data_IF_551643022939
#
_entry.id   IF_551643022939
#
_cell.length_a   1.000
_cell.length_b   1.000
_cell.length_c   1.000
_cell.angle_alpha   90.00
_cell.angle_beta   90.00
_cell.angle_gamma   90.00
#
_symmetry.space_group_name_H-M   'P 1'
#
loop_
_entity.id
_entity.type
_entity.pdbx_description
1 polymer ?
#
# COMPACT_ATOMS: atom_id res chain seq x y z
N UNK A 1 12.87 -28.26 10.52
CA UNK A 1 11.93 -27.36 10.87
C UNK A 1 11.39 -26.31 10.67
N UNK A 2 12.45 -25.64 10.10
CA UNK A 2 12.36 -24.60 9.06
C UNK A 2 11.35 -24.50 7.53
N UNK A 3 12.23 -25.45 6.64
CA UNK A 3 11.70 -26.04 5.75
C UNK A 3 9.96 -26.63 5.93
N UNK A 4 9.70 -27.38 7.03
CA UNK A 4 8.12 -27.80 7.34
C UNK A 4 7.72 -26.41 7.70
N UNK A 5 8.04 -25.20 8.28
CA UNK A 5 7.00 -24.50 8.66
C UNK A 5 6.89 -23.39 7.36
N UNK A 6 8.18 -23.53 6.49
CA UNK A 6 7.91 -22.87 5.61
C UNK A 6 6.78 -23.34 4.70
N UNK A 7 6.76 -25.02 3.89
CA UNK A 7 6.11 -25.95 3.39
C UNK A 7 4.70 -25.30 4.26
N UNK A 8 4.38 -25.44 5.12
CA UNK A 8 3.13 -25.27 5.84
C UNK A 8 2.26 -23.81 5.75
N UNK A 9 3.41 -22.68 5.82
CA UNK A 9 3.12 -21.38 5.43
C UNK A 9 2.70 -21.37 4.11
N UNK A 10 2.77 -21.71 2.73
CA UNK A 10 2.58 -22.24 1.60
C UNK A 10 1.25 -22.68 1.37
N UNK A 11 0.42 -23.53 2.02
CA UNK A 11 -0.11 -24.76 2.36
C UNK A 11 -1.40 -24.08 2.85
N UNK A 12 -0.84 -22.79 3.67
CA UNK A 12 -1.62 -22.25 5.01
C UNK A 12 -2.74 -20.79 4.13
N UNK A 13 -1.69 -20.20 2.86
CA UNK A 13 -3.11 -19.26 2.59
C UNK A 13 -3.92 -19.66 1.41
N UNK A 14 -4.32 -20.99 1.41
CA UNK A 14 -5.11 -21.71 -0.12
C UNK A 14 -5.76 -22.49 0.33
N UNK A 15 -5.80 -23.01 1.18
CA UNK A 15 -6.65 -24.51 2.01
C UNK A 15 -7.82 -23.84 3.22
N UNK A 16 -9.02 -23.52 2.75
CA UNK A 16 -9.97 -22.38 3.89
C UNK A 16 -10.49 -23.92 4.98
N UNK A 17 -9.93 -24.95 5.15
CA UNK A 17 -10.27 -25.86 6.61
C UNK A 17 -8.63 -25.21 7.28
N UNK A 18 -7.63 -25.28 6.56
CA UNK A 18 -6.36 -25.01 7.44
C UNK A 18 -6.78 -23.55 7.78
N UNK A 19 -7.60 -22.79 7.02
CA UNK A 19 -7.39 -21.05 7.55
C UNK A 19 -8.47 -21.14 9.24
N UNK A 20 -9.80 -22.38 8.65
CA UNK A 20 -10.62 -22.31 9.83
C UNK A 20 -10.40 -22.86 11.23
N UNK A 21 -9.31 -24.09 10.91
CA UNK A 21 -8.30 -25.06 12.12
C UNK A 21 -7.42 -23.69 13.18
N UNK A 22 -6.62 -22.66 12.17
CA UNK A 22 -6.12 -21.72 12.68
C UNK A 22 -6.85 -20.87 13.64
N UNK A 23 -7.87 -20.36 12.70
CA UNK A 23 -8.64 -19.07 13.27
C UNK A 23 -8.96 -19.82 14.63
N UNK A 24 -9.39 -20.88 14.82
CA UNK A 24 -10.14 -21.75 16.07
C UNK A 24 -9.04 -22.54 16.94
N UNK A 25 -8.01 -22.24 17.01
CA UNK A 25 -7.14 -22.90 18.07
C UNK A 25 -5.79 -22.16 18.20
N UNK A 26 -5.11 -21.11 17.10
CA UNK A 26 -3.91 -20.44 17.49
C UNK A 26 -4.25 -19.04 18.42
N UNK A 27 -3.67 -18.45 18.92
CA UNK A 27 -3.99 -17.39 19.63
C UNK A 27 -3.73 -16.15 17.85
N UNK A 28 -4.87 -15.19 18.15
CA UNK A 28 -4.76 -13.90 17.08
C UNK A 28 -3.64 -13.26 16.84
N UNK A 29 -2.82 -13.49 17.67
CA UNK A 29 -1.12 -12.74 17.43
C UNK A 29 -0.41 -13.79 16.76
N UNK A 30 -0.64 -15.22 17.07
CA UNK A 30 0.51 -15.97 16.10
C UNK A 30 -0.22 -15.82 14.62
N UNK A 31 -1.42 -16.21 14.57
CA UNK A 31 -2.64 -16.00 13.02
C UNK A 31 -2.17 -14.62 12.57
N UNK A 32 -2.19 -13.18 13.00
CA UNK A 32 -1.43 -12.53 12.37
C UNK A 32 -0.14 -12.59 11.83
N UNK A 33 0.93 -13.48 12.65
CA UNK A 33 2.40 -13.09 12.15
C UNK A 33 2.99 -14.55 11.19
N UNK A 34 1.14 -15.09 11.07
CA UNK A 34 1.73 -16.37 10.04
C UNK A 34 1.09 -15.33 8.68
N UNK A 35 0.19 -14.58 8.91
CA UNK A 35 -0.30 -13.97 7.57
C UNK A 35 0.84 -12.72 6.84
N UNK A 36 1.34 -11.94 7.90
CA UNK A 36 2.18 -11.11 7.80
C UNK A 36 3.66 -11.77 7.12
N UNK A 37 4.00 -12.54 7.85
CA UNK A 37 5.51 -13.50 7.05
C UNK A 37 5.26 -14.25 5.77
N UNK A 38 3.82 -14.78 6.09
CA UNK A 38 3.64 -15.06 4.12
C UNK A 38 3.94 -13.79 3.00
N UNK A 39 3.31 -12.41 3.08
CA UNK A 39 3.20 -11.53 2.75
C UNK A 39 4.55 -11.10 2.77
N UNK A 40 5.10 -10.78 3.25
CA UNK A 40 6.70 -10.65 3.30
C UNK A 40 7.34 -11.27 1.88
N UNK A 41 7.26 -12.92 2.14
CA UNK A 41 7.71 -13.87 1.08
C UNK A 41 7.23 -13.23 -0.21
N UNK A 42 5.66 -12.97 -0.71
CA UNK A 42 5.38 -12.66 -1.66
C UNK A 42 6.01 -11.28 -2.43
N UNK A 43 6.21 -10.41 -1.38
CA UNK A 43 6.77 -9.33 -1.92
C UNK A 43 8.15 -9.15 -2.53
N UNK A 44 8.53 -9.76 -1.11
CA UNK A 44 10.13 -9.84 -2.22
C UNK A 44 10.81 -11.06 -2.99
N UNK A 45 9.48 -11.83 -3.74
CA UNK A 45 9.81 -12.90 -4.25
C UNK A 45 9.10 -11.84 -5.70
N UNK A 46 8.71 -11.01 -5.55
CA UNK A 46 7.90 -9.97 -6.91
C UNK A 46 8.81 -9.10 -7.03
N UNK A 47 9.57 -8.55 -6.45
CA UNK A 47 10.33 -7.26 -6.72
C UNK A 47 11.33 -7.42 -5.82
N UNK A 48 12.53 -8.37 -5.99
CA UNK A 48 13.29 -8.07 -4.77
C UNK A 48 14.03 -6.95 -4.53
N UNK A 49 14.29 -6.58 -3.03
CA UNK A 49 15.17 -5.40 -2.87
C UNK A 49 14.24 -3.98 -2.67
N UNK A 50 13.11 -4.08 -3.80
CA UNK A 50 12.33 -3.09 -4.00
C UNK A 50 11.07 -2.48 -2.60
N UNK A 51 10.67 -3.08 -1.67
CA UNK A 51 10.14 -3.30 -0.78
C UNK A 51 10.88 -3.59 0.76
N UNK A 52 12.38 -4.70 0.87
CA UNK A 52 13.30 -4.79 1.36
C UNK A 52 12.98 -3.90 2.89
N UNK A 53 13.67 -2.66 2.49
CA UNK A 53 14.32 -1.68 3.30
C UNK A 53 13.02 -0.79 4.28
N UNK A 54 11.79 -0.95 3.59
CA UNK A 54 10.78 -0.49 4.03
C UNK A 54 9.75 -1.03 5.08
N UNK A 55 9.63 -2.63 4.46
CA UNK A 55 9.11 -3.82 5.31
C UNK A 55 10.65 -4.49 6.71
N UNK A 56 11.82 -4.36 6.64
CA UNK A 56 12.29 -4.16 7.54
C UNK A 56 12.36 -3.38 8.21
N UNK A 57 12.20 -2.01 8.03
CA UNK A 57 11.56 -0.98 8.83
C UNK A 57 10.64 -1.33 10.03
N UNK A 58 9.55 -1.81 9.00
CA UNK A 58 8.36 -1.96 9.56
C UNK A 58 8.09 -2.82 10.25
N UNK A 59 8.94 -4.30 9.76
CA UNK A 59 8.61 -5.46 11.12
C UNK A 59 9.94 -4.82 12.30
N UNK A 60 10.82 -4.40 12.37
CA UNK A 60 11.90 -3.43 13.35
C UNK A 60 10.91 -2.95 14.52
N UNK A 61 10.08 -2.02 13.69
CA UNK A 61 9.29 -0.92 14.56
C UNK A 61 8.25 -1.50 15.17
N UNK A 62 7.52 -2.89 14.50
CA UNK A 62 6.06 -3.28 14.86
C UNK A 62 6.66 -4.43 16.19
N UNK A 63 7.66 -4.92 16.10
CA UNK A 63 8.36 -5.81 17.11
C UNK A 63 7.48 -7.62 17.40
N UNK A 64 7.11 -7.58 16.05
CA UNK A 64 6.01 -8.75 16.50
C UNK A 64 6.91 -10.16 15.94
N UNK A 65 7.00 -10.93 16.97
CA UNK A 65 7.91 -12.36 17.00
C UNK A 65 7.36 -13.22 17.57
N UNK A 66 6.32 -13.96 17.35
CA UNK A 66 5.76 -14.60 18.50
C UNK A 66 6.29 -15.62 19.23
N UNK A 67 7.55 -16.52 18.50
CA UNK A 67 8.58 -16.97 19.22
C UNK A 67 9.29 -16.70 20.03
N UNK A 68 9.47 -15.35 20.53
CA UNK A 68 9.95 -14.75 21.38
C UNK A 68 9.35 -14.87 22.02
N UNK A 69 7.92 -14.56 22.48
CA UNK A 69 7.24 -14.80 23.30
C UNK A 69 7.01 -16.36 23.65
N UNK A 70 6.97 -17.45 23.05
CA UNK A 70 7.61 -18.93 23.54
C UNK A 70 8.68 -18.94 24.11
N UNK A 71 9.88 -18.49 23.61
CA UNK A 71 10.69 -18.73 24.09
C UNK A 71 11.33 -17.97 25.67
N UNK A 72 11.47 -16.98 25.26
CA UNK A 72 11.99 -15.70 26.35
C UNK A 72 10.96 -15.11 26.96
N UNK A 73 9.50 -15.79 27.61
CA UNK A 73 8.93 -15.35 28.62
C UNK A 73 8.44 -13.99 27.98
N UNK A 74 7.56 -13.15 28.72
CA UNK A 74 6.64 -12.44 28.39
C UNK A 74 7.62 -10.89 28.15
N UNK A 75 8.83 -11.07 27.18
CA UNK A 75 9.23 -9.88 26.67
C UNK A 75 8.48 -8.42 26.25
N UNK A 76 8.78 -7.52 27.41
CA UNK A 76 7.21 -6.54 27.87
C UNK A 76 7.99 -5.49 26.34
N UNK A 77 8.24 -5.56 25.08
CA UNK A 77 8.39 -4.62 24.24
C UNK A 77 7.57 -4.93 23.47
N UNK A 78 6.36 -4.54 23.29
CA UNK A 78 5.28 -3.93 22.52
C UNK A 78 6.24 -2.96 21.56
N UNK A 79 6.16 -3.22 20.44
CA UNK A 79 6.97 -2.96 19.16
C UNK A 79 6.39 -1.34 19.41
N UNK A 80 7.35 -0.37 19.26
CA UNK A 80 6.55 1.11 19.41
C UNK A 80 5.89 1.66 18.35
N UNK A 81 5.22 0.58 17.46
CA UNK A 81 4.26 1.25 16.85
C UNK A 81 3.83 -0.40 15.81
N UNK A 82 2.97 -0.96 17.02
CA UNK A 82 2.46 -2.14 16.73
C UNK A 82 1.36 -2.73 15.48
N UNK A 83 0.94 -1.45 14.96
CA UNK A 83 0.14 -0.88 14.19
C UNK A 83 0.32 -0.87 12.40
N UNK A 84 1.19 -0.17 12.35
CA UNK A 84 2.37 -0.07 11.38
C UNK A 84 2.74 -1.38 10.44
N UNK A 85 3.25 -2.23 10.58
CA UNK A 85 2.94 -3.11 9.84
C UNK A 85 2.09 -3.87 9.59
N UNK A 86 0.92 -4.12 10.06
CA UNK A 86 -0.75 -4.84 9.69
C UNK A 86 -1.22 -3.67 9.00
N UNK A 87 -0.89 -2.58 9.23
CA UNK A 87 -1.49 -1.72 8.28
C UNK A 87 -0.86 -1.74 6.61
N UNK A 88 0.05 -1.29 6.73
CA UNK A 88 1.20 -1.65 5.18
C UNK A 88 0.93 -3.05 4.92
N UNK A 89 0.45 -3.56 5.12
CA UNK A 89 0.69 -5.34 4.78
C UNK A 89 -1.15 -5.11 4.09
N UNK A 90 -2.05 -4.80 5.27
CA UNK A 90 -3.55 -4.62 4.75
C UNK A 90 -3.78 -3.86 3.46
N UNK A 91 -3.42 -2.94 3.33
CA UNK A 91 -3.33 -1.94 2.33
C UNK A 91 -2.33 -2.34 1.18
N UNK A 92 -1.54 -2.92 1.26
CA UNK A 92 -0.72 -3.60 0.17
C UNK A 92 -1.61 -4.32 -0.56
N UNK A 93 -2.23 -4.99 0.14
CA UNK A 93 -3.26 -6.52 -0.30
C UNK A 93 -4.16 -5.73 -1.20
N UNK A 94 -4.76 -5.02 -0.42
CA UNK A 94 -6.16 -4.80 -1.36
C UNK A 94 -5.65 -3.65 -2.95
N UNK A 95 -4.54 -3.22 -2.19
CA UNK A 95 -3.58 -2.68 -3.87
C UNK A 95 -3.30 -4.04 -4.65
N UNK A 96 -2.87 -4.86 -4.18
CA UNK A 96 -2.34 -6.56 -5.00
C UNK A 96 -3.59 -6.76 -5.56
N UNK A 97 -4.50 -6.74 -5.22
CA UNK A 97 -5.43 -7.32 -5.93
C UNK A 97 -6.63 -6.43 -6.57
N UNK A 98 -6.43 -4.84 -6.43
CA UNK A 98 -6.88 -4.27 -7.05
C UNK A 98 -6.42 -3.91 -8.57
N UNK A 99 -4.71 -3.97 -8.21
CA UNK A 99 -4.08 -3.88 -9.81
C UNK A 99 -3.75 -5.31 -10.32
N UNK A 100 -4.53 -6.78 -9.74
CA UNK A 100 -4.55 -7.88 -9.95
C UNK A 100 -2.88 -8.78 -9.89
N UNK A 101 -2.43 -8.34 -9.41
CA UNK A 101 -1.11 -8.87 -8.94
C UNK A 101 -1.86 -10.34 -8.01
N UNK A 102 -2.70 -10.02 -7.35
CA UNK A 102 -3.29 -11.41 -6.23
C UNK A 102 -4.58 -11.49 -7.26
N UNK A 103 -5.15 -12.60 -6.92
CA UNK A 103 -7.09 -12.89 -6.96
C UNK A 103 -7.90 -12.43 -6.00
N UNK A 104 -8.75 -12.45 -6.14
CA UNK A 104 -9.98 -11.87 -5.77
C UNK A 104 -10.24 -13.45 -4.56
N UNK A 105 -9.67 -12.71 -3.10
CA UNK A 105 -9.82 -13.55 -1.72
C UNK A 105 -11.37 -15.11 -2.00
N UNK A 106 -10.87 -16.07 -1.64
CA UNK A 106 -12.38 -16.62 -1.41
C UNK A 106 -13.19 -16.60 -1.08
N UNK A 107 -14.86 -16.56 -1.55
CA UNK A 107 -15.65 -16.29 -0.83
C UNK A 107 -16.41 -15.31 -1.73
N UNK A 108 -15.62 -14.09 -1.36
CA UNK A 108 -15.83 -13.02 -2.99
C UNK A 108 -16.26 -13.00 -4.50
N UNK A 109 -17.26 -12.76 -5.12
CA UNK A 109 -17.74 -12.90 -6.00
C UNK A 109 -17.65 -11.40 -6.87
N UNK A 110 -16.93 -10.38 -6.57
CA UNK A 110 -16.18 -9.49 -7.11
C UNK A 110 -15.38 -8.52 -5.78
N UNK A 111 -14.87 -7.54 -6.92
CA UNK A 111 -14.01 -6.49 -5.84
C UNK A 111 -14.92 -5.47 -5.03
N UNK A 112 -15.82 -4.99 -5.56
CA UNK A 112 -16.79 -4.33 -4.73
C UNK A 112 -17.51 -5.14 -3.61
N UNK A 113 -17.63 -6.60 -4.16
CA UNK A 113 -18.58 -7.29 -2.54
C UNK A 113 -17.49 -6.99 -1.78
N UNK A 114 -16.02 -7.27 -1.88
CA UNK A 114 -14.78 -7.48 -1.09
C UNK A 114 -14.52 -6.11 -0.31
N UNK A 115 -14.57 -5.21 -0.90
CA UNK A 115 -14.86 -3.90 -0.47
C UNK A 115 -15.73 -3.26 0.74
N UNK A 116 -17.17 -3.57 0.15
CA UNK A 116 -18.12 -3.11 0.94
C UNK A 116 -18.12 -3.78 1.89
N UNK A 117 -18.10 -5.35 2.05
CA UNK A 117 -17.79 -6.09 3.14
C UNK A 117 -16.77 -5.81 4.54
N UNK A 118 -15.41 -5.14 3.95
CA UNK A 118 -14.38 -4.72 4.55
C UNK A 118 -14.55 -3.05 5.29
N UNK A 119 -15.50 -2.27 4.72
CA UNK A 119 -16.24 -1.28 4.97
C UNK A 119 -17.87 -1.58 6.13
N UNK A 120 -17.67 -2.39 6.04
CA UNK A 120 -18.93 -3.14 7.19
C UNK A 120 -18.09 -3.33 8.04
N UNK A 121 -17.27 -4.09 8.06
CA UNK A 121 -16.32 -4.23 9.15
C UNK A 121 -15.61 -2.91 9.86
N UNK A 122 -15.52 -1.81 9.35
CA UNK A 122 -14.69 -0.32 10.22
C UNK A 122 -16.00 -0.10 10.50
N UNK A 123 -16.94 0.16 9.78
CA UNK A 123 -18.17 0.75 10.19
C UNK A 123 -18.85 0.07 11.98
N UNK A 124 -19.29 -1.07 11.64
CA UNK A 124 -19.95 -2.16 12.42
C UNK A 124 -19.31 -3.06 13.25
N UNK A 125 -17.67 -3.49 13.19
CA UNK A 125 -16.89 -3.95 14.22
C UNK A 125 -17.01 -5.81 13.54
N UNK A 126 -18.13 -6.03 12.63
CA UNK A 126 -18.47 -6.47 11.91
C UNK A 126 -18.09 -8.18 12.79
N UNK A 127 -19.17 -8.45 13.50
CA UNK A 127 -19.17 -9.73 14.52
C UNK A 127 -19.22 -10.98 13.93
N UNK A 128 -19.46 -11.19 13.00
CA UNK A 128 -19.76 -12.05 11.88
C UNK A 128 -18.87 -12.50 10.77
N UNK A 129 -18.28 -11.93 10.39
CA UNK A 129 -17.46 -12.22 9.41
C UNK A 129 -16.82 -13.32 8.98
N UNK A 130 -16.59 -14.76 7.97
CA UNK A 130 -16.08 -15.42 7.61
C UNK A 130 -16.03 -15.73 6.16
N UNK A 131 -15.71 -15.28 5.36
CA UNK A 131 -14.92 -15.05 3.94
C UNK A 131 -13.71 -14.21 3.81
N UNK A 132 -12.43 -14.80 2.86
CA UNK A 132 -11.80 -14.32 2.69
C UNK A 132 -10.34 -14.72 4.17
N UNK A 133 -11.27 -14.95 5.08
CA UNK A 133 -10.18 -14.90 6.22
C UNK A 133 -9.03 -13.80 6.41
N UNK A 134 -8.19 -13.86 6.19
CA UNK A 134 -7.10 -13.67 6.48
C UNK A 134 -7.11 -12.11 6.23
N UNK A 135 -7.91 -11.65 5.05
CA UNK A 135 -7.63 -9.77 4.69
C UNK A 135 -8.66 -9.07 5.88
N UNK A 136 -9.63 -10.05 6.02
CA UNK A 136 -10.49 -9.39 7.35
C UNK A 136 -10.43 -9.62 8.72
N UNK A 137 -9.20 -10.03 9.06
CA UNK A 137 -8.86 -10.86 10.09
C UNK A 137 -7.87 -9.59 10.28
N UNK A 138 -6.80 -9.37 9.40
CA UNK A 138 -5.97 -8.48 9.08
C UNK A 138 -6.87 -7.10 9.22
N UNK A 139 -8.30 -6.71 8.51
CA UNK A 139 -8.47 -5.39 9.10
C UNK A 139 -8.81 -5.03 10.32
N UNK A 140 -9.60 -6.16 11.21
CA UNK A 140 -10.29 -5.84 12.03
C UNK A 140 -8.61 -5.76 13.24
N UNK A 141 -7.80 -6.53 12.99
CA UNK A 141 -6.42 -6.26 13.81
C UNK A 141 -6.17 -5.07 13.33
N UNK A 142 -6.12 -4.27 12.89
CA UNK A 142 -5.16 -3.13 12.23
C UNK A 142 -6.47 -1.82 12.80
N UNK A 143 -7.69 -2.13 12.77
CA UNK A 143 -8.39 -1.04 13.56
C UNK A 143 -8.39 -1.59 15.08
N UNK A 144 -8.40 -2.42 15.55
CA UNK A 144 -8.10 -2.62 16.81
C UNK A 144 -6.90 -1.88 17.27
N UNK A 145 -5.79 -1.97 16.84
CA UNK A 145 -4.27 -1.65 17.23
C UNK A 145 -4.30 0.08 16.84
N UNK A 146 -4.97 0.94 15.72
CA UNK A 146 -4.92 1.66 15.03
C UNK A 146 -5.90 2.94 16.53
N UNK A 147 -7.15 2.45 16.41
CA UNK A 147 -7.96 2.59 17.86
C UNK A 147 -6.96 3.14 18.70
N UNK A 148 -6.09 2.35 19.48
CA UNK A 148 -5.38 2.44 20.96
C UNK A 148 -4.18 3.41 20.72
N UNK A 149 -4.09 3.86 19.65
CA UNK A 149 -2.85 5.41 19.26
C UNK A 149 -3.44 6.53 18.62
N UNK A 150 -4.64 6.62 18.44
CA UNK A 150 -5.44 7.25 17.23
C UNK A 150 -5.21 8.68 18.53
N UNK A 151 -5.12 9.81 18.20
CA UNK A 151 -5.51 10.74 19.23
C UNK A 151 -6.81 11.44 18.49
N UNK A 152 -7.55 12.60 19.30
CA UNK A 152 -8.99 13.06 19.63
C UNK A 152 -9.47 13.10 18.25
N UNK A 153 -8.61 14.01 17.03
CA UNK A 153 -9.26 14.81 15.89
C UNK A 153 -8.66 13.67 14.85
N UNK A 154 -8.48 12.27 15.09
CA UNK A 154 -8.00 11.37 13.93
C UNK A 154 -9.60 10.53 13.72
N UNK A 155 -9.77 10.42 12.28
CA UNK A 155 -10.70 9.24 11.61
C UNK A 155 -10.19 8.15 11.56
N UNK A 156 -9.93 7.20 12.20
CA UNK A 156 -9.43 6.00 11.60
C UNK A 156 -10.46 5.55 9.86
N UNK A 157 -11.45 5.64 10.60
CA UNK A 157 -12.55 4.72 9.64
C UNK A 157 -12.69 4.60 8.49
N UNK A 158 -12.87 6.56 8.20
CA UNK A 158 -12.65 7.42 7.29
C UNK A 158 -11.65 7.17 6.19
N UNK A 159 -10.56 7.26 7.23
CA UNK A 159 -9.28 7.03 6.13
C UNK A 159 -8.65 5.76 5.56
N UNK A 160 -9.34 4.88 6.34
CA UNK A 160 -9.59 3.08 5.48
C UNK A 160 -10.61 2.87 4.64
N UNK A 161 -11.82 4.08 4.81
CA UNK A 161 -12.76 3.88 4.00
C UNK A 161 -12.51 4.51 2.73
N UNK A 162 -12.02 5.91 2.58
CA UNK A 162 -11.33 6.61 1.53
C UNK A 162 -10.32 5.92 0.88
N UNK A 163 -9.53 4.77 1.20
CA UNK A 163 -8.46 4.25 1.19
C UNK A 163 -9.25 2.96 -0.01
N UNK A 164 -10.23 2.09 0.42
CA UNK A 164 -10.68 1.26 -0.09
C UNK A 164 -11.54 1.89 -1.19
N UNK A 165 -11.98 3.19 -1.62
CA UNK A 165 -12.71 3.42 -2.41
C UNK A 165 -11.78 3.94 -3.33
N UNK A 166 -10.83 4.41 -3.12
CA UNK A 166 -9.22 4.55 -3.96
C UNK A 166 -8.68 3.32 -4.99
N UNK A 167 -8.95 2.32 -4.71
CA UNK A 167 -8.47 1.14 -4.67
C UNK A 167 -9.46 0.53 -5.35
N UNK A 168 -10.90 0.56 -5.11
CA UNK A 168 -12.16 0.32 -5.87
C UNK A 168 -12.33 1.07 -7.01
N UNK A 169 -11.84 2.50 -7.25
CA UNK A 169 -11.88 3.10 -8.51
C UNK A 169 -10.24 2.64 -9.47
N UNK A 170 -9.10 2.29 -8.93
CA UNK A 170 -8.04 1.66 -9.37
C UNK A 170 -8.57 0.15 -10.08
N UNK A 171 -9.01 -0.25 -9.35
CA UNK A 171 -9.80 -1.85 -9.81
C UNK A 171 -10.68 -1.64 -11.25
N UNK A 172 -11.73 -0.67 -10.98
CA UNK A 172 -12.47 -0.39 -12.17
C UNK A 172 -11.62 0.12 -13.30
N UNK A 173 -11.04 1.44 -13.28
CA UNK A 173 -10.33 1.47 -14.16
C UNK A 173 -9.63 0.82 -15.06
N UNK A 174 -8.96 -0.48 -13.77
CA UNK A 174 -7.88 -1.10 -15.16
C UNK A 174 -8.86 -1.84 -15.48
N UNK A 175 -10.20 -2.66 -15.14
CA UNK A 175 -11.19 -3.60 -15.57
C UNK A 175 -11.75 -3.16 -17.06
N UNK A 176 -11.81 -1.81 -17.19
CA UNK A 176 -13.09 -1.03 -17.72
C UNK A 176 -11.72 -0.02 -18.33
N UNK A 177 -10.65 -0.88 -19.00
CA UNK A 177 -9.29 0.01 -19.27
C UNK A 177 -9.70 1.56 -19.32
N UNK A 178 -10.54 2.27 -18.70
CA UNK A 178 -10.62 3.73 -18.40
C UNK A 178 -9.29 4.52 -18.36
N UNK A 179 -8.72 5.55 -18.98
CA UNK A 179 -8.01 6.29 -19.26
C UNK A 179 -8.60 7.46 -18.45
N UNK A 180 -7.56 7.87 -17.07
CA UNK A 180 -8.10 9.31 -16.11
C UNK A 180 -6.81 10.59 -17.00
N UNK A 181 -7.94 11.38 -16.80
CA UNK A 181 -7.61 12.96 -16.87
C UNK A 181 -6.32 13.26 -15.67
N UNK A 182 -5.06 14.15 -15.98
CA UNK A 182 -4.04 14.54 -15.03
C UNK A 182 -5.13 14.95 -13.60
N UNK A 183 -5.58 15.74 -13.41
CA UNK A 183 -6.90 15.72 -12.85
C UNK A 183 -7.22 14.68 -12.06
N UNK A 184 -7.83 13.77 -12.36
CA UNK A 184 -8.83 12.66 -12.04
C UNK A 184 -7.24 11.78 -10.64
N UNK A 185 -5.83 11.17 -11.88
CA UNK A 185 -4.93 10.87 -11.47
C UNK A 185 -4.25 11.94 -10.11
N UNK A 186 -4.58 12.91 -10.04
CA UNK A 186 -3.53 14.11 -8.81
C UNK A 186 -4.88 13.59 -7.88
N UNK A 187 -6.37 13.32 -7.91
CA UNK A 187 -7.25 13.12 -7.09
C UNK A 187 -7.10 11.56 -6.44
N UNK A 188 -6.92 11.09 -7.33
CA UNK A 188 -6.86 9.44 -7.34
C UNK A 188 -5.19 9.48 -6.03
N UNK A 189 -4.36 10.00 -6.24
CA UNK A 189 -2.95 9.64 -5.44
C UNK A 189 -3.21 10.46 -4.13
N UNK A 190 -3.93 11.41 -4.29
CA UNK A 190 -4.08 12.13 -2.53
C UNK A 190 -5.13 10.95 -1.93
N UNK A 191 -5.59 10.15 -2.42
CA UNK A 191 -6.85 9.23 -2.00
C UNK A 191 -5.84 7.80 -1.51
N UNK A 192 -5.13 7.07 -2.60
CA UNK A 192 -4.27 6.04 -2.57
C UNK A 192 -2.87 6.02 -2.68
N UNK A 193 -2.39 7.60 -1.58
CA UNK A 193 -1.38 7.53 -1.29
C UNK A 193 -1.29 7.88 0.28
N UNK A 194 -2.71 9.60 0.12
CA UNK A 194 -2.47 10.21 1.24
C UNK A 194 -3.02 9.17 2.53
N UNK A 195 -4.35 8.87 1.95
CA UNK A 195 -4.75 8.20 3.60
C UNK A 195 -4.07 6.88 3.91
N UNK A 196 -3.28 6.20 3.34
CA UNK A 196 -2.36 5.11 3.90
C UNK A 196 -0.88 6.17 4.60
N UNK A 197 -0.90 7.25 3.88
CA UNK A 197 0.64 7.94 4.91
C UNK A 197 0.06 8.21 6.51
N UNK A 198 -1.36 9.13 6.43
CA UNK A 198 -2.54 9.62 7.31
C UNK A 198 -2.41 8.07 8.30
N UNK A 199 -3.17 6.83 7.68
CA UNK A 199 -2.96 5.76 8.77
C UNK A 199 -1.47 5.07 9.13
N UNK A 200 -0.40 5.38 8.59
CA UNK A 200 0.89 5.10 9.01
C UNK A 200 1.39 6.01 9.91
N UNK A 201 0.84 7.73 9.71
CA UNK A 201 1.65 8.21 10.75
C UNK A 201 0.69 7.89 12.29
N UNK A 202 0.09 8.06 12.46
CA UNK A 202 -1.11 7.27 13.38
C UNK A 202 -0.64 5.95 13.74
N UNK A 203 -0.11 5.49 12.84
CA UNK A 203 0.27 3.56 13.58
C UNK A 203 1.42 4.10 14.26
N UNK A 204 2.24 4.87 13.81
CA UNK A 204 3.84 5.19 14.70
C UNK A 204 3.53 5.88 15.80
N UNK A 205 2.41 6.67 15.63
CA UNK A 205 1.98 7.46 17.07
C UNK A 205 2.56 8.71 16.68
N UNK A 206 2.66 9.27 15.46
CA UNK A 206 3.03 10.71 15.45
C UNK A 206 1.64 11.72 15.47
N UNK A 207 2.43 13.09 15.98
CA UNK A 207 2.02 14.23 16.24
C UNK A 207 1.38 15.35 14.57
N UNK A 208 2.02 14.68 13.71
CA UNK A 208 1.83 14.97 12.62
C UNK A 208 0.66 14.11 11.85
N UNK A 209 0.23 15.03 10.63
CA UNK A 209 -0.76 14.55 9.87
C UNK A 209 -0.48 14.36 8.58
N UNK A 210 -1.14 13.63 7.49
CA UNK A 210 -1.17 13.82 6.17
C UNK A 210 -1.36 15.35 5.56
N UNK A 211 -2.03 16.58 6.23
CA UNK A 211 -2.56 17.83 5.86
C UNK A 211 -1.32 18.37 5.86
N UNK A 212 -0.12 18.01 6.72
CA UNK A 212 1.17 18.45 6.92
C UNK A 212 2.12 17.77 5.62
N UNK A 213 2.18 17.09 5.06
CA UNK A 213 3.14 16.32 4.50
C UNK A 213 2.27 15.66 2.98
N UNK A 214 1.16 16.34 2.57
CA UNK A 214 0.04 16.54 1.36
C UNK A 214 0.64 16.54 0.28
N UNK A 215 2.56 16.77 0.13
CA UNK A 215 3.09 17.11 -1.37
C UNK A 215 4.01 15.74 -1.66
N UNK A 216 3.83 14.88 -0.28
CA UNK A 216 4.14 12.81 -0.25
C UNK A 216 3.62 12.20 -0.85
N UNK A 217 2.45 12.28 -1.12
CA UNK A 217 1.44 11.50 -1.70
C UNK A 217 1.12 11.86 -3.09
N UNK A 218 1.44 12.98 -3.35
CA UNK A 218 1.92 13.53 -4.99
C UNK A 218 2.86 13.06 -5.49
N UNK A 219 4.88 13.08 -4.64
CA UNK A 219 5.68 12.80 -5.36
C UNK A 219 5.73 11.51 -5.76
N UNK A 220 5.18 10.32 -4.44
CA UNK A 220 4.90 9.12 -4.62
C UNK A 220 4.19 8.62 -5.41
N UNK A 221 2.89 9.18 -5.81
CA UNK A 221 2.00 8.72 -7.07
C UNK A 221 2.67 9.23 -8.21
N UNK A 222 2.66 10.14 -8.61
CA UNK A 222 3.77 10.80 -9.88
C UNK A 222 4.68 9.86 -10.36
N UNK A 223 5.79 10.39 -9.16
CA UNK A 223 7.09 9.54 -9.54
C UNK A 223 6.61 7.63 -9.92
N UNK A 224 6.50 6.92 -9.07
CA UNK A 224 6.14 5.86 -9.11
C UNK A 224 5.26 5.13 -10.39
N UNK A 225 4.16 6.17 -10.95
CA UNK A 225 3.71 6.05 -11.95
C UNK A 225 4.07 6.15 -13.43
N UNK A 226 5.21 7.24 -13.26
CA UNK A 226 5.54 7.82 -14.77
C UNK A 226 7.03 7.26 -14.71
N UNK A 227 7.50 6.26 -13.50
CA UNK A 227 8.70 5.73 -13.55
C UNK A 227 8.73 4.48 -15.08
N UNK A 228 9.19 4.74 -15.88
CA UNK A 228 9.36 3.55 -17.22
C UNK A 228 9.24 1.84 -16.87
N UNK A 229 9.95 1.70 -16.06
CA UNK A 229 9.75 0.11 -15.36
C UNK A 229 8.47 -0.15 -14.86
N UNK A 230 7.88 0.89 -14.39
CA UNK A 230 6.39 0.48 -13.24
C UNK A 230 5.43 1.09 -14.66
N UNK A 231 5.60 1.91 -16.14
CA UNK A 231 4.77 1.69 -17.21
C UNK A 231 5.15 0.69 -17.79
N UNK A 232 6.23 -0.57 -18.25
CA UNK A 232 6.06 -1.56 -18.20
C UNK A 232 5.73 -2.78 -17.91
N UNK A 233 5.63 -2.66 -16.59
CA UNK A 233 5.07 -3.66 -15.47
C UNK A 233 3.12 -3.58 -16.08
N UNK A 234 2.43 -2.07 -15.63
CA UNK A 234 0.98 -1.60 -15.13
C UNK A 234 0.37 -2.02 -16.97
N UNK A 235 1.09 -1.13 -17.74
CA UNK A 235 0.44 -0.78 -19.47
C UNK A 235 -0.19 -2.81 -19.51
N UNK A 236 0.65 -3.31 -19.57
CA UNK A 236 0.01 -5.18 -19.78
C UNK A 236 -1.46 -5.17 -18.68
N UNK A 237 -1.64 -4.89 -18.16
CA UNK A 237 -2.29 -5.39 -17.11
C UNK A 237 -3.61 -4.60 -17.41
N UNK A 238 -3.58 -3.36 -17.71
CA UNK A 238 -4.52 -2.19 -18.60
C UNK A 238 -4.54 -1.53 -17.04
N UNK A 239 -3.56 -0.82 -16.81
CA UNK A 239 -3.20 0.03 -15.91
C UNK A 239 -2.67 1.30 -16.65
N UNK A 240 -3.67 2.22 -16.53
CA UNK A 240 -2.74 3.53 -17.10
C UNK A 240 -2.52 4.86 -16.63
N UNK A 241 -1.78 5.23 -16.52
CA UNK A 241 -1.04 6.02 -15.35
C UNK A 241 -1.04 7.26 -16.39
N UNK A 242 -0.79 7.46 -17.95
CA UNK A 242 -0.40 8.31 -18.90
C UNK A 242 -2.16 9.26 -19.04
N UNK A 243 -2.23 10.44 -18.61
CA UNK A 243 -3.24 11.46 -18.62
C UNK A 243 -3.86 11.42 -20.06
N UNK A 244 -5.31 10.98 -19.83
CA UNK A 244 -5.83 11.08 -20.86
C UNK A 244 -5.66 12.53 -22.32
N UNK A 245 -5.22 13.30 -21.59
CA UNK A 245 -4.58 14.50 -22.41
C UNK A 245 -3.32 13.73 -23.33
N UNK A 246 -2.38 13.59 -22.71
CA UNK A 246 -1.18 13.31 -23.10
C UNK A 246 -1.56 12.32 -24.24
N UNK A 247 -2.19 10.92 -23.89
CA UNK A 247 -2.46 9.92 -24.47
C UNK A 247 -2.75 10.65 -25.94
N UNK A 248 -3.94 11.20 -25.53
CA UNK A 248 -4.26 12.36 -27.25
C UNK A 248 -3.51 12.57 -27.93
N UNK A 249 -2.61 13.60 -27.47
CA UNK A 249 -1.50 13.89 -27.89
C UNK A 249 -0.42 13.14 -28.90
N UNK A 250 -0.32 12.10 -28.15
CA UNK A 250 0.74 10.97 -28.19
C UNK A 250 0.58 10.39 -29.64
N UNK A 251 -0.55 10.12 -30.09
CA UNK A 251 -1.06 9.30 -30.96
C UNK A 251 -1.34 7.93 -30.82
N UNK A 252 -1.36 7.41 -29.48
CA UNK A 252 -1.35 6.07 -29.23
C UNK A 252 -2.48 5.83 -28.56
N UNK A 253 -3.21 4.56 -28.78
CA UNK A 253 -4.14 4.56 -27.72
C UNK A 253 -3.78 3.54 -26.68
N UNK A 254 -4.89 3.41 -25.45
CA UNK A 254 -4.20 2.85 -24.53
C UNK A 254 -4.17 1.20 -24.82
N UNK A 255 -4.60 0.79 -25.75
CA UNK A 255 -4.93 -0.81 -26.74
C UNK A 255 -3.44 -1.22 -27.00
N UNK A 256 -2.84 -0.07 -27.69
CA UNK A 256 -1.39 -0.37 -28.43
C UNK A 256 0.00 -0.28 -27.04
N UNK A 257 -0.38 0.49 -26.22
CA UNK A 257 0.46 0.49 -25.55
C UNK A 257 0.54 -0.75 -24.03
N UNK A 258 -0.79 -1.07 -24.22
CA UNK A 258 -0.94 -2.42 -23.53
C UNK A 258 -0.56 -3.50 -23.97
N UNK A 259 -0.16 -3.35 -25.58
CA UNK A 259 0.63 -4.65 -26.44
C UNK A 259 1.98 -4.45 -26.85
N UNK A 260 2.51 -3.10 -26.25
CA UNK A 260 3.98 -2.77 -26.43
C UNK A 260 4.20 -1.63 -25.83
N UNK A 261 4.16 -1.78 -24.66
CA UNK A 261 4.79 -0.78 -23.37
C UNK A 261 5.95 0.12 -23.75
N UNK A 262 6.84 -0.42 -24.48
CA UNK A 262 8.14 0.55 -24.78
C UNK A 262 8.08 1.55 -25.77
N UNK A 263 6.51 1.77 -26.63
CA UNK A 263 6.10 2.93 -27.33
C UNK A 263 6.18 4.07 -26.27
N UNK A 264 5.69 3.77 -25.04
CA UNK A 264 6.12 4.82 -24.33
C UNK A 264 7.73 5.46 -23.82
N UNK A 265 8.80 4.65 -24.23
CA UNK A 265 10.15 4.72 -24.07
C UNK A 265 10.51 6.14 -24.93
N UNK A 266 9.86 5.91 -26.46
CA UNK A 266 10.45 6.34 -27.44
C UNK A 266 9.26 7.61 -27.77
N UNK A 267 7.99 8.08 -27.47
CA UNK A 267 6.94 8.67 -27.93
C UNK A 267 7.72 9.95 -27.23
N UNK A 268 7.71 10.57 -28.00
CA UNK A 268 8.16 12.48 -27.57
C UNK A 268 7.50 13.17 -26.26
N UNK A 269 6.32 12.76 -26.73
CA UNK A 269 5.20 13.67 -25.85
C UNK A 269 4.62 13.07 -25.02
N UNK A 270 4.96 11.59 -24.38
CA UNK A 270 5.13 11.11 -23.96
C UNK A 270 6.18 11.21 -22.32
N UNK A 271 7.63 11.15 -23.23
CA UNK A 271 8.95 11.44 -22.85
C UNK A 271 8.49 13.00 -22.03
N UNK A 272 8.06 14.15 -22.78
CA UNK A 272 7.90 15.00 -22.40
C UNK A 272 7.36 15.05 -20.66
N UNK A 273 5.98 15.01 -21.15
CA UNK A 273 5.07 14.20 -19.95
C UNK A 273 5.66 13.94 -18.27
N UNK A 274 6.46 12.96 -19.19
CA UNK A 274 7.60 12.32 -17.54
C UNK A 274 8.66 13.04 -17.20
N UNK A 275 8.96 13.95 -17.66
CA UNK A 275 10.04 15.14 -17.56
C UNK A 275 9.61 16.19 -16.59
N UNK A 276 8.13 16.42 -17.13
CA UNK A 276 7.22 17.81 -16.30
C UNK A 276 7.07 16.96 -14.73
N UNK A 277 6.59 15.97 -15.20
CA UNK A 277 5.94 14.73 -13.81
C UNK A 277 7.06 14.42 -12.69
N UNK A 278 8.63 14.91 -13.35
CA UNK A 278 9.41 14.54 -12.46
C UNK A 278 10.13 15.60 -11.85
N UNK A 279 9.89 16.66 -12.72
CA UNK A 279 10.22 18.40 -12.24
C UNK A 279 9.22 18.84 -11.46
N UNK A 280 7.98 18.37 -11.55
CA UNK A 280 6.85 18.50 -10.26
C UNK A 280 7.11 18.15 -9.01
N UNK A 281 7.53 16.75 -8.75
CA UNK A 281 8.10 15.77 -7.91
C UNK A 281 9.20 16.92 -7.14
N UNK A 282 10.10 17.41 -7.73
CA UNK A 282 11.54 18.51 -7.39
C UNK A 282 10.72 19.64 -6.80
N UNK A 283 9.77 20.32 -7.21
CA UNK A 283 9.01 21.64 -6.64
C UNK A 283 7.78 21.67 -5.31
N UNK A 284 7.46 20.03 -5.86
CA UNK A 284 6.81 19.76 -4.28
C UNK A 284 7.61 19.12 -3.48
N UNK A 285 8.79 18.82 -3.54
CA UNK A 285 9.73 18.04 -2.75
C UNK A 285 10.23 18.94 -1.63
N UNK A 286 10.97 20.57 -2.17
CA UNK A 286 11.27 21.85 -2.08
C UNK A 286 10.18 21.92 -0.74
N UNK A 287 8.95 21.92 -1.47
CA UNK A 287 8.07 22.22 -0.62
C UNK A 287 7.83 21.73 0.47
N UNK A 288 7.64 20.32 0.38
CA UNK A 288 8.07 19.46 1.71
C UNK A 288 8.71 19.60 2.92
N UNK A 289 10.40 19.63 1.79
CA UNK A 289 11.65 19.80 2.84
C UNK A 289 11.16 20.95 3.86
N UNK A 290 10.79 21.97 3.38
CA UNK A 290 10.97 23.30 4.13
C UNK A 290 10.21 23.06 5.90
N UNK A 291 8.97 21.62 5.50
CA UNK A 291 7.96 21.58 6.90
C UNK A 291 8.70 20.41 7.39
N UNK A 292 9.74 19.68 6.93
CA UNK A 292 10.02 18.57 7.62
C UNK A 292 10.54 18.55 9.10
N UNK A 293 11.72 19.77 9.31
CA UNK A 293 12.02 19.98 10.48
C UNK A 293 10.99 20.47 11.37
N UNK A 294 9.66 20.92 10.88
CA UNK A 294 8.67 21.03 11.85
C UNK A 294 8.06 20.00 12.24
N UNK A 295 7.95 18.62 12.10
CA UNK A 295 7.43 17.66 12.21
C UNK A 295 7.92 16.74 13.14
N UNK A 296 7.32 16.12 14.13
CA UNK A 296 8.00 15.24 15.18
C UNK A 296 8.67 14.27 14.36
N UNK A 297 9.54 13.74 15.48
CA UNK A 297 10.73 12.76 15.21
C UNK A 297 10.36 11.67 14.29
N UNK A 298 8.93 10.76 14.32
CA UNK A 298 8.78 10.11 14.14
C UNK A 298 8.16 10.18 12.22
N UNK A 299 7.59 11.41 12.02
CA UNK A 299 7.44 11.89 11.00
C UNK A 299 8.36 12.35 9.88
N UNK A 300 9.19 12.61 10.98
CA UNK A 300 10.63 13.11 10.10
C UNK A 300 11.33 11.80 9.87
N UNK A 301 11.39 11.06 10.36
CA UNK A 301 12.62 9.39 10.10
C UNK A 301 11.08 9.03 9.24
N UNK A 302 10.11 8.96 8.67
CA UNK A 302 8.92 8.24 8.27
C UNK A 302 9.51 8.99 6.98
N UNK A 303 9.20 10.24 6.66
CA UNK A 303 9.26 11.13 5.28
C UNK A 303 10.97 10.84 4.90
N UNK A 304 11.84 10.96 5.75
CA UNK A 304 13.43 10.90 5.34
C UNK A 304 13.67 9.32 4.53
N UNK A 305 13.02 8.73 4.97
CA UNK A 305 13.38 7.10 4.49
C UNK A 305 12.47 6.97 3.28
N UNK A 306 11.32 7.62 3.08
CA UNK A 306 10.65 7.09 2.16
C UNK A 306 11.10 8.50 1.31
N UNK A 307 11.79 9.40 1.17
CA UNK A 307 12.50 10.06 -0.02
C UNK A 307 13.67 9.99 -0.36
N UNK A 308 14.65 9.58 0.75
CA UNK A 308 16.03 9.08 0.84
C UNK A 308 16.81 9.29 -0.74
N UNK A 309 16.06 8.36 -1.73
CA UNK A 309 16.17 8.01 -3.30
C UNK A 309 16.07 8.62 -3.94
N UNK A 310 15.16 10.05 -3.33
CA UNK A 310 14.48 10.87 -4.78
C UNK A 310 15.49 12.29 -4.57
N UNK A 311 16.46 12.26 -3.09
CA UNK A 311 17.49 13.38 -3.35
C UNK A 311 18.18 13.49 -4.41
N UNK A 312 18.49 12.35 -4.80
CA UNK A 312 20.21 12.24 -6.01
C UNK A 312 19.29 12.50 -7.59
N UNK A 313 18.50 12.38 -7.79
CA UNK A 313 17.47 12.49 -9.31
C UNK A 313 16.95 13.34 -9.53
N UNK A 314 16.86 13.92 -8.72
CA UNK A 314 16.18 15.91 -8.71
C UNK A 314 17.46 16.86 -9.26
N UNK A 315 18.40 16.49 -8.42
CA UNK A 315 19.89 16.93 -8.87
C UNK A 315 20.51 16.94 -10.02
N UNK A 316 19.78 16.21 -10.78
CA UNK A 316 20.61 15.47 -12.43
C UNK A 316 19.82 15.86 -13.20
N UNK A 317 18.70 16.87 -13.05
CA UNK A 317 17.70 17.57 -14.48
C UNK A 317 18.52 18.48 -15.23
N UNK A 318 18.76 18.38 -16.52
CA UNK A 318 19.32 19.18 -16.85
C UNK A 318 18.96 20.30 -17.15
#
# INVERSE_FOLDING_TARGET
MLEAARNSLSNFANDPRTHEWVAQHLPDEYVEYLITENKYWELERRAPGKYTVLLNTLNALSNFNPLTRFYIGPASSQGISPAALPSYKWGRWNDDIADGHLPLPSGYSSYEELVQAQKEIITSGGEDVVKGFTIEFLLKRVIAKLERVQKRDDNVGEDLSVFLDAMQTEYLRRVERKVSTSQELSDLYANSFGRPHNIMLIALGSSARESQIRELSQILGRRYNCEGGSLHEDLPRGICYIPSEVLSSSGFSLDELMQNPSFSDTNPTIQEWVSGEIRDCSGLYDTLSEKIEDLDWRAREYVGRLTKDMIPRFNNLP
#
